data_IF_053251177601
#
_entry.id   IF_053251177601
#
_cell.length_a   1.000
_cell.length_b   1.000
_cell.length_c   1.000
_cell.angle_alpha   90.00
_cell.angle_beta   90.00
_cell.angle_gamma   90.00
#
_symmetry.space_group_name_H-M   'P 1'
#
loop_
_entity.id
_entity.type
_entity.pdbx_description
1 polymer ?
#
# COMPACT_ATOMS: atom_id res chain seq x y z
N UNK A 1 -13.79 39.55 -1.28
CA UNK A 1 -12.77 39.45 -2.50
C UNK A 1 -12.14 37.91 -2.20
N UNK A 2 -12.39 37.17 -3.15
CA UNK A 2 -11.65 35.92 -2.55
C UNK A 2 -10.09 35.52 -3.09
N UNK A 3 -9.38 36.31 -2.09
CA UNK A 3 -7.80 36.06 -1.56
C UNK A 3 -7.39 34.56 -2.89
N UNK A 4 -6.84 34.92 -4.17
CA UNK A 4 -6.40 33.76 -5.29
C UNK A 4 -4.87 33.25 -4.51
N UNK A 5 -5.00 32.54 -3.39
CA UNK A 5 -3.59 32.43 -2.68
C UNK A 5 -2.57 32.04 -3.59
N UNK A 6 -1.52 33.02 -3.38
CA UNK A 6 0.09 32.67 -4.52
C UNK A 6 -0.21 30.94 -4.66
N UNK A 7 -0.25 30.97 -6.22
CA UNK A 7 0.60 29.37 -6.26
C UNK A 7 2.11 28.80 -6.18
N UNK A 8 1.81 27.54 -6.15
CA UNK A 8 3.01 27.22 -5.26
C UNK A 8 3.88 26.79 -6.74
N UNK A 9 4.69 27.13 -6.79
CA UNK A 9 5.68 27.07 -7.47
C UNK A 9 6.49 25.84 -6.88
N UNK A 10 6.15 24.36 -7.56
CA UNK A 10 7.47 23.11 -7.14
C UNK A 10 8.40 23.25 -7.28
N UNK A 11 9.48 22.88 -7.17
CA UNK A 11 11.13 22.34 -7.49
C UNK A 11 10.86 20.90 -7.73
N UNK A 12 12.01 20.55 -8.13
CA UNK A 12 12.66 19.07 -8.38
C UNK A 12 12.90 18.24 -7.06
N UNK A 13 13.21 19.53 -6.13
CA UNK A 13 13.77 18.97 -5.01
C UNK A 13 12.00 18.64 -4.30
N UNK A 14 11.65 19.86 -4.30
CA UNK A 14 10.21 19.57 -3.61
C UNK A 14 9.48 17.86 -3.69
N UNK A 15 9.79 18.19 -5.69
CA UNK A 15 8.82 16.64 -5.63
C UNK A 15 9.75 15.35 -4.90
N UNK A 16 10.72 15.73 -5.04
CA UNK A 16 11.74 14.50 -5.08
C UNK A 16 11.46 13.94 -3.08
N UNK A 17 11.39 15.05 -2.46
CA UNK A 17 11.48 14.73 -0.97
C UNK A 17 9.34 14.31 -1.14
N UNK A 18 8.61 15.34 -1.54
CA UNK A 18 7.61 14.38 -1.52
C UNK A 18 6.91 12.94 -2.06
N UNK A 19 7.62 12.40 -3.05
CA UNK A 19 7.36 11.07 -3.71
C UNK A 19 8.25 10.41 -2.58
N UNK A 20 9.67 10.59 -1.97
CA UNK A 20 9.93 10.26 -1.06
C UNK A 20 9.69 9.37 0.16
N UNK A 21 9.00 10.71 0.45
CA UNK A 21 7.96 10.61 1.80
C UNK A 21 6.57 9.65 1.91
N UNK A 22 5.89 9.90 0.41
CA UNK A 22 4.80 8.93 0.02
C UNK A 22 5.01 7.12 -0.47
N UNK A 23 6.49 7.60 -0.86
CA UNK A 23 6.65 5.82 -0.81
C UNK A 23 6.91 5.14 0.43
N UNK A 24 7.40 5.80 1.56
CA UNK A 24 7.84 5.30 2.48
C UNK A 24 6.08 4.89 4.04
N UNK A 25 5.12 6.13 2.89
CA UNK A 25 3.95 6.05 3.98
C UNK A 25 2.91 5.07 3.10
N UNK A 26 3.68 4.40 1.69
CA UNK A 26 3.07 3.48 1.06
C UNK A 26 3.34 1.59 1.55
N UNK A 27 4.68 1.72 2.10
CA UNK A 27 5.39 0.47 2.58
C UNK A 27 4.68 0.73 3.86
N UNK A 28 4.19 1.49 4.79
CA UNK A 28 3.63 1.56 5.97
C UNK A 28 2.53 0.96 5.73
N UNK A 29 1.50 0.63 4.53
CA UNK A 29 0.17 0.21 5.07
C UNK A 29 -0.82 1.42 4.71
N UNK A 30 -0.26 3.00 4.72
CA UNK A 30 -0.84 3.97 4.66
C UNK A 30 -1.47 4.17 3.00
N UNK A 31 -1.48 3.26 2.62
CA UNK A 31 -2.44 3.71 1.22
C UNK A 31 -3.81 2.13 0.71
N UNK A 32 -4.61 2.87 0.79
CA UNK A 32 -5.93 1.82 0.44
C UNK A 32 -6.08 2.14 -0.88
N UNK A 33 -6.49 1.05 -1.81
CA UNK A 33 -6.29 0.32 -2.96
C UNK A 33 -5.22 1.59 -3.84
N UNK A 34 -5.90 2.56 -4.39
CA UNK A 34 -4.51 3.62 -5.27
C UNK A 34 -4.13 4.95 -4.17
N UNK A 35 -4.88 5.52 -3.13
CA UNK A 35 -5.30 6.46 -2.90
C UNK A 35 -4.76 6.59 -1.33
N UNK A 36 -3.83 7.50 -0.91
CA UNK A 36 -3.23 7.77 0.45
C UNK A 36 -3.99 8.24 1.48
N UNK A 37 -3.92 7.71 2.38
CA UNK A 37 -4.83 8.17 3.82
C UNK A 37 -4.78 9.49 3.71
N UNK A 38 -5.29 10.32 5.27
CA UNK A 38 -4.83 11.49 5.38
C UNK A 38 -3.59 11.29 6.17
N UNK A 39 -3.35 10.87 6.95
CA UNK A 39 -1.98 10.30 7.68
C UNK A 39 -0.92 10.71 6.75
N UNK A 40 -1.00 9.51 6.15
CA UNK A 40 0.34 9.87 4.20
C UNK A 40 0.46 10.85 4.22
N UNK A 41 -0.77 11.83 3.99
CA UNK A 41 -0.88 13.51 3.20
C UNK A 41 -0.07 13.93 4.33
N UNK A 42 -0.73 13.92 5.05
CA UNK A 42 -0.23 14.92 6.32
C UNK A 42 0.93 14.61 6.57
N UNK A 43 1.94 13.61 6.74
CA UNK A 43 3.43 13.27 7.17
C UNK A 43 4.15 13.92 5.76
N UNK A 44 3.64 13.75 4.30
CA UNK A 44 4.39 13.66 3.52
C UNK A 44 4.13 15.35 3.25
N UNK A 45 3.03 16.14 3.69
CA UNK A 45 3.22 17.68 4.34
C UNK A 45 4.19 18.27 5.11
N UNK A 46 4.18 17.08 5.90
CA UNK A 46 5.26 17.73 7.25
C UNK A 46 6.72 17.70 6.75
N UNK A 47 6.77 16.75 5.99
CA UNK A 47 7.79 16.13 5.69
C UNK A 47 8.51 17.57 4.51
N UNK A 48 7.69 18.04 3.56
CA UNK A 48 8.11 18.68 2.58
C UNK A 48 8.34 20.84 3.15
N UNK A 49 7.14 20.50 4.18
CA UNK A 49 7.43 21.98 5.28
C UNK A 49 8.65 21.72 5.78
N UNK A 50 9.06 21.30 6.30
CA UNK A 50 10.32 21.15 7.39
C UNK A 50 11.51 21.18 6.46
N UNK A 51 11.42 20.42 5.37
CA UNK A 51 13.04 20.39 4.28
C UNK A 51 12.86 21.46 3.81
N UNK A 52 11.77 22.17 3.30
CA UNK A 52 12.16 23.34 2.56
C UNK A 52 11.07 25.30 2.98
N UNK A 53 11.44 24.70 4.22
CA UNK A 53 10.65 26.11 5.30
C UNK A 53 9.10 26.78 4.40
N UNK A 54 8.68 25.75 4.13
CA UNK A 54 7.39 26.09 3.92
C UNK A 54 6.12 26.36 4.66
N UNK A 55 4.26 26.72 3.97
CA UNK A 55 3.67 26.36 4.58
C UNK A 55 2.77 25.90 3.54
N UNK A 56 2.81 25.05 3.26
CA UNK A 56 1.63 23.89 2.28
C UNK A 56 0.86 23.36 3.39
N UNK A 57 -0.34 23.11 2.52
CA UNK A 57 -1.48 22.17 3.28
C UNK A 57 -1.69 21.05 2.81
N UNK A 58 -2.36 20.13 3.57
CA UNK A 58 -2.61 18.64 2.71
C UNK A 58 -3.28 18.79 1.28
N UNK A 59 -4.18 20.04 0.60
CA UNK A 59 -4.62 20.28 -0.39
C UNK A 59 -3.46 20.39 -1.68
N UNK A 60 -2.73 21.15 -1.35
CA UNK A 60 -1.61 21.40 -2.16
C UNK A 60 -0.46 19.93 -2.19
N UNK A 61 -0.42 19.42 -1.69
CA UNK A 61 0.48 18.13 -1.28
C UNK A 61 -0.26 17.16 -2.55
N UNK A 62 -1.68 17.06 -2.26
CA UNK A 62 -2.62 16.26 -2.76
C UNK A 62 -2.98 16.47 -4.30
N UNK A 63 -2.84 18.02 -4.71
CA UNK A 63 -2.61 18.64 -6.10
C UNK A 63 -1.67 18.43 -6.81
N UNK A 64 -0.48 18.70 -6.29
CA UNK A 64 0.90 18.04 -6.47
C UNK A 64 1.03 16.59 -7.00
N UNK A 65 0.79 15.63 -6.15
CA UNK A 65 0.46 14.36 -6.14
C UNK A 65 -0.31 14.03 -7.28
N UNK A 66 -1.46 14.33 -8.00
CA UNK A 66 -1.86 14.43 -8.95
C UNK A 66 -1.20 14.49 -10.26
N UNK A 67 -0.70 15.75 -10.32
CA UNK A 67 0.37 16.10 -11.13
C UNK A 67 1.32 15.06 -11.66
N UNK A 68 2.01 14.90 -10.50
CA UNK A 68 3.11 13.42 -10.51
C UNK A 68 2.71 12.54 -10.83
N UNK A 69 1.35 12.14 -10.45
CA UNK A 69 1.06 10.83 -11.07
C UNK A 69 0.70 10.78 -12.80
N UNK A 70 0.18 11.93 -12.86
CA UNK A 70 0.04 12.26 -14.56
C UNK A 70 1.10 12.03 -15.44
N UNK A 71 2.41 12.72 -15.15
CA UNK A 71 3.56 12.50 -15.42
C UNK A 71 4.09 11.07 -15.28
N UNK A 72 3.66 9.94 -14.43
CA UNK A 72 3.97 8.95 -14.19
C UNK A 72 3.38 7.78 -15.68
N UNK A 73 2.34 8.17 -15.74
CA UNK A 73 1.10 7.56 -16.23
C UNK A 73 1.72 7.78 -17.76
N UNK A 74 2.65 8.89 -18.20
CA UNK A 74 3.12 8.99 -19.48
C UNK A 74 4.06 8.30 -19.64
N UNK A 75 4.97 7.90 -18.80
CA UNK A 75 6.30 7.24 -18.84
C UNK A 75 5.70 5.68 -18.90
N UNK A 76 4.71 5.56 -18.16
CA UNK A 76 4.69 3.51 -17.99
C UNK A 76 3.68 3.86 -19.37
N UNK A 77 2.96 4.70 -20.14
CA UNK A 77 2.22 4.52 -21.55
C UNK A 77 3.74 4.57 -22.47
N UNK A 78 4.97 4.96 -22.20
CA UNK A 78 6.09 4.61 -23.43
C UNK A 78 6.94 3.52 -23.19
N UNK A 79 6.81 2.66 -21.54
CA UNK A 79 7.00 1.63 -21.34
C UNK A 79 6.24 0.79 -21.71
N UNK A 80 5.20 0.61 -22.46
CA UNK A 80 4.58 -0.54 -22.69
C UNK A 80 4.57 -0.14 -23.95
N UNK A 81 5.25 0.17 -25.03
CA UNK A 81 5.25 0.24 -26.24
C UNK A 81 6.78 -1.18 -26.34
N UNK A 82 6.46 -1.82 -27.23
CA UNK A 82 7.64 -2.72 -28.02
C UNK A 82 8.81 -1.74 -28.32
N UNK A 83 10.23 -1.72 -28.14
CA UNK A 83 11.44 -1.52 -27.94
C UNK A 83 11.39 0.00 -27.50
N UNK A 84 11.07 -0.01 -26.11
CA UNK A 84 11.29 1.02 -24.93
C UNK A 84 11.66 0.45 -23.88
N UNK A 85 12.67 0.70 -23.38
CA UNK A 85 12.67 -0.17 -21.95
C UNK A 85 13.37 1.30 -21.31
N UNK A 86 13.09 0.37 -19.58
CA UNK A 86 13.54 1.27 -18.60
C UNK A 86 15.41 1.11 -17.84
N UNK A 87 16.13 1.91 -17.99
CA UNK A 87 17.45 2.08 -17.91
C UNK A 87 17.81 2.36 -16.62
N UNK A 88 18.20 1.40 -16.02
CA UNK A 88 18.32 1.59 -14.15
C UNK A 88 19.65 2.04 -14.01
N UNK A 89 20.66 1.79 -14.96
CA UNK A 89 22.06 2.46 -14.77
C UNK A 89 22.06 3.85 -15.19
N UNK A 90 21.53 4.34 -15.95
CA UNK A 90 21.56 5.77 -16.67
C UNK A 90 20.34 6.89 -16.05
N UNK A 91 19.18 6.04 -15.20
CA UNK A 91 17.71 6.27 -15.12
C UNK A 91 17.40 6.87 -16.26
N UNK A 92 17.00 6.44 -17.37
CA UNK A 92 16.42 7.03 -18.45
C UNK A 92 15.67 6.03 -19.01
N UNK A 93 14.62 6.50 -20.08
CA UNK A 93 14.05 5.80 -20.83
C UNK A 93 14.49 5.58 -22.20
N UNK A 94 15.38 4.28 -22.83
CA UNK A 94 16.11 4.00 -23.51
C UNK A 94 15.00 3.11 -25.04
N UNK A 95 15.55 2.97 -25.77
CA UNK A 95 15.14 2.40 -27.01
C UNK A 95 15.01 1.97 -28.16
N UNK A 96 15.00 0.79 -28.67
CA UNK A 96 16.10 0.05 -30.08
C UNK A 96 16.69 1.18 -30.69
N UNK A 97 15.76 2.19 -31.06
CA UNK A 97 16.10 3.43 -32.19
C UNK A 97 15.34 4.99 -31.99
N UNK A 98 16.76 5.82 -32.22
CA UNK A 98 16.14 7.55 -32.71
C UNK A 98 14.90 7.55 -33.45
N UNK A 99 14.80 6.72 -34.54
CA UNK A 99 13.39 7.36 -35.44
C UNK A 99 12.31 6.91 -34.72
N UNK A 100 12.36 5.38 -33.16
CA UNK A 100 11.24 5.07 -32.70
C UNK A 100 10.45 6.50 -31.89
N UNK A 101 11.27 6.38 -31.23
CA UNK A 101 11.33 7.85 -30.46
C UNK A 101 10.55 8.91 -31.15
N UNK A 102 11.33 9.09 -32.41
CA UNK A 102 10.62 10.50 -33.23
C UNK A 102 9.17 10.05 -33.65
N UNK A 103 8.97 8.87 -34.33
CA UNK A 103 7.86 8.70 -34.62
C UNK A 103 6.89 8.57 -33.34
N UNK A 104 6.99 7.74 -31.67
CA UNK A 104 6.16 8.55 -30.57
C UNK A 104 5.33 9.48 -30.06
N UNK A 105 6.99 10.30 -30.35
CA UNK A 105 6.48 11.53 -29.98
C UNK A 105 5.70 12.75 -30.90
N UNK A 106 6.03 12.38 -32.53
CA UNK A 106 4.58 13.07 -33.35
C UNK A 106 3.46 12.61 -32.80
N UNK A 107 3.22 11.09 -32.39
CA UNK A 107 1.89 11.08 -31.87
C UNK A 107 1.53 11.35 -30.63
N UNK A 108 2.76 11.31 -29.73
CA UNK A 108 2.51 11.98 -28.12
C UNK A 108 3.53 12.92 -27.72
N UNK A 109 2.79 13.98 -28.17
CA UNK A 109 4.05 15.43 -27.87
C UNK A 109 4.80 15.57 -26.52
N UNK A 110 4.07 15.38 -25.40
CA UNK A 110 4.22 15.15 -24.13
C UNK A 110 5.35 14.19 -23.85
N UNK A 111 5.72 13.31 -24.39
CA UNK A 111 6.60 12.11 -23.98
C UNK A 111 7.65 12.81 -24.44
N UNK A 112 7.97 14.27 -25.26
CA UNK A 112 9.09 14.83 -26.21
C UNK A 112 10.30 15.40 -23.99
N UNK A 113 9.64 15.57 -23.29
CA UNK A 113 10.06 15.99 -21.82
C UNK A 113 10.68 14.49 -21.23
N UNK A 114 10.42 13.66 -21.47
CA UNK A 114 11.37 11.81 -21.20
C UNK A 114 12.55 11.55 -21.94
N UNK A 115 12.17 12.33 -23.41
CA UNK A 115 13.45 11.82 -24.08
C UNK A 115 15.00 12.23 -23.34
N UNK A 116 15.83 11.14 -23.33
CA UNK A 116 17.16 11.95 -22.87
C UNK A 116 17.36 12.11 -21.68
N UNK A 117 16.14 12.43 -20.82
CA UNK A 117 16.06 12.59 -19.14
C UNK A 117 16.08 12.04 -18.30
N UNK A 118 17.19 11.99 -17.33
CA UNK A 118 17.43 11.53 -16.03
C UNK A 118 16.25 11.61 -15.17
N UNK A 119 15.44 10.47 -14.86
CA UNK A 119 14.37 10.22 -13.44
C UNK A 119 14.84 9.57 -12.73
N UNK A 120 15.40 10.27 -11.82
CA UNK A 120 15.91 10.09 -10.44
C UNK A 120 14.90 9.31 -9.80
N UNK A 121 13.47 9.58 -9.87
CA UNK A 121 12.62 9.00 -8.57
C UNK A 121 11.86 7.75 -9.06
N UNK A 122 12.00 7.38 -10.44
CA UNK A 122 11.44 6.47 -11.50
C UNK A 122 10.89 5.42 -10.60
N UNK A 123 11.67 4.51 -9.54
CA UNK A 123 11.68 3.11 -8.26
C UNK A 123 10.38 3.62 -7.62
N UNK A 124 10.75 4.78 -7.11
CA UNK A 124 9.88 5.29 -5.72
C UNK A 124 8.65 5.25 -6.24
N UNK A 125 8.43 5.96 -7.54
CA UNK A 125 6.72 6.21 -8.56
C UNK A 125 6.07 5.61 -8.59
N UNK A 126 7.14 4.34 -9.11
CA UNK A 126 5.85 2.65 -9.68
C UNK A 126 5.69 2.62 -7.71
N UNK A 127 6.14 2.39 -6.56
CA UNK A 127 5.72 2.32 -5.10
C UNK A 127 4.62 3.26 -5.06
N UNK A 128 4.71 4.48 -5.04
CA UNK A 128 3.88 5.49 -5.11
C UNK A 128 2.42 5.43 -5.39
N UNK A 129 2.50 4.90 -7.07
CA UNK A 129 1.65 4.96 -7.73
C UNK A 129 1.23 3.05 -7.79
N UNK A 130 1.29 2.16 -6.97
CA UNK A 130 1.33 1.25 -6.82
C UNK A 130 1.71 -0.17 -8.28
N UNK A 131 2.61 -0.11 -8.73
CA UNK A 131 2.55 -0.63 -9.81
C UNK A 131 3.82 -1.57 -9.93
N UNK A 132 3.68 -2.04 -8.12
CA UNK A 132 5.34 -3.14 -8.02
C UNK A 132 5.18 -4.48 -8.73
N UNK A 133 4.14 -4.83 -9.81
CA UNK A 133 4.60 -5.95 -10.59
C UNK A 133 6.50 -5.89 -10.38
N UNK A 134 6.83 -6.38 -10.36
CA UNK A 134 7.86 -7.52 -11.03
C UNK A 134 8.06 -7.05 -11.74
N UNK A 135 9.17 -6.38 -12.23
CA UNK A 135 9.64 -6.15 -14.25
C UNK A 135 9.65 -7.88 -14.56
N UNK A 136 8.93 -7.63 -15.43
CA UNK A 136 9.04 -9.17 -16.46
C UNK A 136 10.41 -9.33 -16.65
N UNK A 137 10.84 -9.93 -15.89
CA UNK A 137 12.28 -10.86 -16.70
C UNK A 137 12.23 -11.12 -17.97
N UNK A 138 12.70 -10.55 -18.65
CA UNK A 138 12.42 -11.48 -20.22
C UNK A 138 12.29 -12.85 -20.69
N UNK A 139 10.82 -12.31 -20.98
CA UNK A 139 9.95 -13.10 -21.42
C UNK A 139 10.45 -13.60 -23.08
N UNK A 140 10.84 -14.94 -23.60
CA UNK A 140 10.78 -14.84 -24.78
C UNK A 140 9.56 -15.04 -25.50
N UNK A 141 9.09 -14.17 -26.07
CA UNK A 141 7.82 -14.11 -27.16
C UNK A 141 7.80 -15.21 -27.52
N UNK A 142 6.77 -16.35 -27.41
CA UNK A 142 5.77 -17.32 -28.15
C UNK A 142 4.88 -16.39 -28.09
N UNK A 143 3.90 -15.88 -29.70
CA UNK A 143 2.55 -15.37 -29.75
C UNK A 143 1.93 -16.10 -29.39
N UNK A 144 0.70 -16.26 -28.51
CA UNK A 144 -0.64 -16.84 -29.05
C UNK A 144 -1.60 -15.34 -29.01
N UNK A 145 -2.40 -14.93 -29.77
CA UNK A 145 -3.35 -14.67 -30.00
C UNK A 145 -4.69 -14.93 -29.44
N UNK A 146 -5.51 -14.27 -28.42
CA UNK A 146 -6.90 -13.79 -28.36
C UNK A 146 -6.98 -12.40 -27.85
N UNK A 147 -7.93 -11.56 -28.54
CA UNK A 147 -8.81 -10.21 -27.90
C UNK A 147 -10.06 -10.97 -26.98
N UNK A 148 -9.78 -10.31 -26.12
CA UNK A 148 -11.10 -10.38 -25.41
C UNK A 148 -11.05 -8.79 -25.03
N UNK A 149 -12.04 -8.14 -25.58
CA UNK A 149 -12.83 -6.94 -24.49
C UNK A 149 -13.24 -7.59 -23.01
N UNK A 150 -12.68 -6.34 -22.03
CA UNK A 150 -13.05 -6.21 -20.84
C UNK A 150 -14.44 -5.50 -20.65
N UNK A 151 -15.56 -6.08 -20.48
CA UNK A 151 -16.70 -5.20 -19.96
C UNK A 151 -16.69 -5.29 -18.41
N UNK A 152 -17.13 -4.56 -17.80
CA UNK A 152 -17.88 -4.56 -16.33
C UNK A 152 -18.74 -5.25 -15.91
N UNK A 153 -18.90 -6.06 -14.76
CA UNK A 153 -19.73 -5.98 -14.07
C UNK A 153 -19.46 -7.03 -12.62
N UNK A 154 -19.91 -6.55 -11.69
CA UNK A 154 -19.65 -7.10 -10.43
C UNK A 154 -20.70 -8.10 -10.43
N UNK A 155 -20.81 -9.26 -9.58
CA UNK A 155 -21.62 -9.66 -8.59
C UNK A 155 -21.17 -10.99 -7.70
N UNK A 156 -20.70 -11.32 -6.57
CA UNK A 156 -20.58 -11.92 -5.24
C UNK A 156 -21.35 -13.43 -5.36
N UNK A 157 -21.62 -14.74 -5.41
CA UNK A 157 -21.97 -14.95 -3.89
C UNK A 157 -20.80 -16.46 -4.12
N UNK A 158 -21.03 -16.60 -2.77
CA UNK A 158 -20.72 -18.32 -2.12
C UNK A 158 -21.66 -18.35 -1.09
N UNK A 159 -21.78 -19.56 -0.31
CA UNK A 159 -21.97 -20.68 -0.99
C UNK A 159 -22.62 -21.88 -0.58
N UNK A 160 -23.09 -22.90 -0.91
CA UNK A 160 -23.54 -24.51 -0.38
C UNK A 160 -23.54 -25.75 -0.98
N UNK A 161 -22.37 -26.55 -0.28
CA UNK A 161 -22.96 -27.56 0.32
C UNK A 161 -23.20 -28.72 -0.55
N UNK A 162 -22.91 -30.11 -0.56
CA UNK A 162 -23.53 -31.38 -0.01
C UNK A 162 -24.29 -32.33 -1.18
N UNK A 163 -24.27 -32.89 -2.12
CA UNK A 163 -24.70 -34.11 -1.45
C UNK A 163 -24.46 -35.52 -2.65
N UNK A 164 -24.19 -36.51 -2.15
CA UNK A 164 -23.45 -38.05 -2.59
C UNK A 164 -24.54 -38.48 -3.58
N UNK A 165 -23.85 -39.62 -4.41
CA UNK A 165 -24.23 -40.94 -5.17
C UNK A 165 -25.52 -40.73 -6.03
N UNK A 166 -25.79 -41.47 -7.11
CA UNK A 166 -25.20 -42.93 -7.55
C UNK A 166 -25.12 -43.69 -8.69
N UNK A 167 -24.61 -44.84 -9.07
CA UNK A 167 -25.07 -45.82 -9.62
C UNK A 167 -24.86 -45.80 -11.46
N UNK A 168 -24.48 -46.25 -11.87
CA UNK A 168 -24.16 -47.70 -12.64
C UNK A 168 -25.06 -47.51 -14.15
N UNK A 169 -24.66 -48.27 -15.18
CA UNK A 169 -23.32 -49.34 -15.22
C UNK A 169 -24.09 -49.81 -17.00
N UNK A 170 -22.59 -50.08 -17.69
CA UNK A 170 -23.10 -51.43 -18.63
C UNK A 170 -21.62 -51.65 -19.32
N UNK A 171 -20.88 -52.64 -18.89
CA UNK A 171 -20.68 -54.18 -19.41
C UNK A 171 -20.39 -54.01 -21.30
N UNK A 172 -19.26 -54.50 -22.15
CA UNK A 172 -18.36 -55.46 -21.78
C UNK A 172 -18.17 -55.99 -23.25
N UNK A 173 -16.89 -55.80 -24.05
CA UNK A 173 -16.68 -57.28 -24.27
C UNK A 173 -14.73 -57.29 -24.91
N UNK A 174 -14.67 -58.19 -24.15
CA UNK A 174 -13.14 -59.67 -24.50
C UNK A 174 -12.31 -58.89 -25.94
N UNK A 175 -11.09 -59.48 -25.70
CA UNK A 175 -9.95 -59.97 -26.77
C UNK A 175 -8.51 -59.90 -26.65
N UNK A 176 -7.91 -61.01 -25.94
CA UNK A 176 -6.16 -60.84 -25.08
C UNK A 176 -5.00 -60.94 -26.18
N UNK A 177 -3.80 -61.07 -25.86
CA UNK A 177 -2.45 -61.70 -25.89
C UNK A 177 -1.75 -62.14 -25.21
N UNK A 178 -0.80 -63.02 -24.70
CA UNK A 178 -0.14 -62.98 -23.89
C UNK A 178 1.14 -63.13 -24.78
N UNK A 179 2.54 -62.95 -23.90
CA UNK A 179 3.44 -63.16 -24.17
C UNK A 179 4.60 -63.34 -22.91
N UNK A 180 4.72 -64.67 -22.13
CA UNK A 180 5.90 -65.26 -21.34
C UNK A 180 7.36 -64.46 -20.93
N UNK A 181 7.64 -64.71 -20.15
CA UNK A 181 8.34 -65.75 -18.97
C UNK A 181 10.02 -65.78 -18.95
N UNK A 182 10.43 -65.69 -18.07
CA UNK A 182 11.09 -66.82 -17.57
C UNK A 182 12.08 -65.66 -16.09
N UNK A 183 11.83 -67.55 -15.35
CA UNK A 183 12.63 -67.24 -13.82
C UNK A 183 13.67 -68.31 -13.84
N UNK A 184 14.40 -67.64 -12.73
CA UNK A 184 15.85 -68.60 -12.34
C UNK A 184 16.60 -67.67 -11.40
N UNK A 185 17.67 -67.99 -10.44
CA UNK A 185 17.45 -68.42 -9.01
C UNK A 185 18.30 -67.35 -8.48
N UNK A 186 18.19 -67.83 -6.73
CA UNK A 186 18.57 -66.91 -6.21
C UNK A 186 19.90 -67.21 -5.71
N UNK A 187 21.27 -66.18 -4.63
CA UNK A 187 22.36 -67.27 -3.75
C UNK A 187 22.30 -65.56 -2.71
N UNK A 188 23.24 -65.22 -1.48
CA UNK A 188 22.74 -65.99 -0.39
C UNK A 188 22.78 -64.59 0.66
N UNK A 189 22.54 -65.22 2.13
CA UNK A 189 22.23 -63.60 2.87
C UNK A 189 22.91 -62.99 3.03
N UNK A 190 23.06 -61.63 3.22
CA UNK A 190 23.84 -60.22 4.13
C UNK A 190 23.32 -59.71 5.00
N UNK A 191 23.99 -59.27 6.11
CA UNK A 191 23.64 -58.39 7.30
C UNK A 191 22.38 -57.35 7.22
N UNK A 192 22.09 -56.76 8.13
CA UNK A 192 20.69 -55.72 8.08
C UNK A 192 21.94 -54.90 8.23
N UNK A 193 22.08 -53.57 7.38
CA UNK A 193 22.47 -52.41 7.37
C UNK A 193 21.65 -51.30 8.06
N UNK A 194 22.00 -50.84 8.69
CA UNK A 194 21.42 -49.96 9.95
C UNK A 194 20.61 -48.35 9.18
N UNK A 195 19.94 -48.45 9.71
CA UNK A 195 18.72 -47.31 9.05
C UNK A 195 18.96 -46.07 9.91
N UNK A 196 19.45 -45.02 9.19
CA UNK A 196 19.01 -43.63 9.95
C UNK A 196 17.63 -43.73 10.49
N UNK A 197 17.60 -42.37 11.50
CA UNK A 197 16.60 -42.17 12.27
C UNK A 197 15.04 -41.40 11.95
N UNK A 198 14.29 -42.16 11.43
CA UNK A 198 12.98 -41.42 10.90
C UNK A 198 12.76 -39.84 11.86
N UNK A 199 12.76 -38.67 11.49
CA UNK A 199 12.54 -37.62 11.83
C UNK A 199 10.78 -37.49 12.44
N UNK A 200 10.81 -37.61 13.90
CA UNK A 200 9.38 -37.55 14.40
C UNK A 200 9.49 -36.29 13.58
N UNK A 201 7.73 -35.51 13.62
CA UNK A 201 7.39 -33.97 13.49
C UNK A 201 7.11 -33.71 14.86
N UNK A 202 7.71 -32.34 14.88
CA UNK A 202 7.66 -31.65 16.21
C UNK A 202 6.05 -31.62 17.14
N UNK A 203 5.74 -32.92 17.77
CA UNK A 203 4.55 -32.28 18.25
C UNK A 203 4.75 -30.82 19.36
N UNK A 204 4.38 -29.92 19.35
CA UNK A 204 4.61 -28.96 20.46
C UNK A 204 3.89 -29.60 21.55
N UNK A 205 5.00 -29.14 22.92
CA UNK A 205 4.69 -29.73 24.22
C UNK A 205 3.53 -29.06 24.14
N UNK A 206 2.52 -29.67 24.62
CA UNK A 206 1.56 -28.79 25.69
C UNK A 206 1.67 -27.94 26.47
N UNK A 207 2.95 -28.02 27.31
CA UNK A 207 3.24 -26.96 27.96
C UNK A 207 3.62 -25.61 27.34
N UNK A 208 4.38 -25.55 26.30
CA UNK A 208 4.65 -24.40 25.35
C UNK A 208 3.17 -24.07 24.64
N UNK A 209 2.62 -24.70 24.28
CA UNK A 209 1.49 -24.32 24.00
C UNK A 209 0.37 -23.19 24.69
N UNK A 210 0.61 -23.77 25.92
CA UNK A 210 -0.14 -23.33 27.32
C UNK A 210 0.37 -22.07 27.65
N UNK A 211 1.79 -21.78 27.46
CA UNK A 211 3.01 -20.85 27.41
C UNK A 211 2.60 -19.74 26.64
N UNK A 212 2.68 -20.28 25.46
CA UNK A 212 1.76 -19.30 24.13
C UNK A 212 0.92 -18.63 24.05
N UNK A 213 -0.80 -19.15 24.78
CA UNK A 213 -2.03 -18.44 25.40
C UNK A 213 -1.71 -17.30 26.19
N UNK A 214 -0.77 -18.10 27.29
CA UNK A 214 -0.59 -17.03 28.60
C UNK A 214 -0.17 -15.55 27.96
N UNK A 215 1.04 -16.10 26.78
CA UNK A 215 1.74 -15.09 26.63
C UNK A 215 0.85 -14.01 25.65
N UNK A 216 0.10 -14.51 24.77
CA UNK A 216 -1.07 -14.02 24.26
C UNK A 216 -2.08 -12.92 24.57
N UNK A 217 -2.37 -13.83 26.25
CA UNK A 217 -3.49 -13.26 26.97
C UNK A 217 -2.65 -12.06 27.69
N UNK A 218 -1.55 -12.06 27.87
CA UNK A 218 -0.67 -10.78 28.67
C UNK A 218 -0.55 -9.51 27.61
N UNK A 219 -0.29 -10.21 26.42
CA UNK A 219 -0.34 -9.13 25.13
C UNK A 219 -1.31 -8.71 24.89
N UNK A 220 -2.76 -8.70 24.89
CA UNK A 220 -4.13 -8.52 24.87
C UNK A 220 -4.20 -7.93 26.09
N UNK A 221 -3.79 -8.02 27.25
CA UNK A 221 -4.09 -6.86 28.45
C UNK A 221 -3.09 -5.70 28.02
N UNK A 222 -1.98 -6.16 27.67
CA UNK A 222 -1.04 -4.52 27.53
C UNK A 222 -1.54 -4.09 26.26
N UNK A 223 -1.94 -4.25 25.02
CA UNK A 223 -2.76 -3.69 24.25
C UNK A 223 -3.98 -2.61 24.90
N UNK A 224 -4.77 -3.88 25.78
CA UNK A 224 -5.65 -3.06 26.31
C UNK A 224 -6.00 -2.01 26.87
N UNK A 225 -4.68 -1.94 27.67
CA UNK A 225 -4.35 -0.77 29.07
C UNK A 225 -3.73 -0.23 28.11
N UNK A 226 -2.61 0.21 27.20
CA UNK A 226 -2.40 1.11 25.95
C UNK A 226 -3.36 1.76 25.13
N UNK A 227 -4.29 1.32 24.75
CA UNK A 227 -5.22 1.80 24.74
C UNK A 227 -6.13 2.83 25.34
N UNK A 228 -6.30 2.01 26.45
CA UNK A 228 -7.31 3.09 27.62
C UNK A 228 -6.29 4.27 27.95
N UNK A 229 -5.26 4.25 27.83
CA UNK A 229 -4.59 5.46 27.98
C UNK A 229 -4.58 6.46 26.43
N UNK A 230 -5.01 5.90 25.60
CA UNK A 230 -4.58 6.89 24.43
C UNK A 230 -6.44 7.49 24.02
N UNK A 231 -7.36 6.76 24.48
CA UNK A 231 -8.96 6.97 24.64
C UNK A 231 -8.99 8.25 25.62
N UNK A 232 -9.87 9.72 24.91
CA UNK A 232 -9.86 10.73 25.78
C UNK A 232 -11.41 10.55 25.76
N UNK A 233 -11.62 10.99 27.33
CA UNK A 233 -13.08 10.83 27.46
C UNK A 233 -14.01 12.30 26.48
N UNK A 234 -14.60 12.13 25.70
CA UNK A 234 -15.32 13.24 24.68
C UNK A 234 -16.17 13.99 25.73
N UNK A 235 -16.59 13.06 26.82
CA UNK A 235 -17.41 13.98 27.51
C UNK A 235 -16.71 15.54 28.74
N UNK A 236 -15.44 15.36 28.85
CA UNK A 236 -14.50 15.59 29.67
C UNK A 236 -14.08 17.04 28.38
N UNK A 237 -13.56 16.29 27.67
CA UNK A 237 -13.15 17.29 26.30
C UNK A 237 -13.90 18.08 25.73
N UNK A 238 -15.77 17.73 25.56
CA UNK A 238 -16.59 18.66 25.37
C UNK A 238 -16.79 19.61 26.56
N UNK A 239 -16.49 19.12 27.98
CA UNK A 239 -16.83 20.16 28.99
C UNK A 239 -15.31 21.35 29.00
N UNK A 240 -14.84 21.19 28.94
CA UNK A 240 -12.93 21.93 28.81
C UNK A 240 -13.04 22.67 27.67
N UNK A 241 -13.94 22.76 26.43
CA UNK A 241 -14.39 23.05 25.45
C UNK A 241 -15.15 24.29 25.58
N UNK A 242 -16.40 23.74 26.48
CA UNK A 242 -17.37 24.80 26.88
C UNK A 242 -16.97 25.67 28.00
N UNK A 243 -16.09 25.45 29.14
CA UNK A 243 -15.63 25.85 29.80
C UNK A 243 -14.81 27.64 29.49
N UNK A 244 -14.49 27.16 28.34
CA UNK A 244 -13.50 28.36 27.62
C UNK A 244 -14.18 30.02 27.59
N UNK A 245 -13.89 30.86 28.70
CA UNK A 245 -14.32 32.27 28.48
C UNK A 245 -14.31 33.01 27.25
N UNK A 246 -15.17 33.30 27.12
CA UNK A 246 -15.49 34.32 25.81
C UNK A 246 -15.54 33.66 24.56
N UNK A 247 -15.67 32.49 24.43
CA UNK A 247 -16.09 32.03 23.01
C UNK A 247 -17.02 31.20 22.92
N UNK A 248 -17.40 32.06 21.74
CA UNK A 248 -19.29 31.67 21.78
C UNK A 248 -19.27 30.21 20.67
N UNK A 249 -20.65 29.57 21.22
CA UNK A 249 -20.89 28.41 20.95
C UNK A 249 -20.80 27.77 20.24
N UNK A 250 -20.84 28.34 18.50
CA UNK A 250 -20.12 27.75 17.49
C UNK A 250 -18.79 28.09 17.15
N UNK A 251 -18.05 28.75 18.08
CA UNK A 251 -16.74 28.41 18.21
C UNK A 251 -16.34 26.81 18.79
N UNK A 252 -17.03 27.11 20.10
CA UNK A 252 -16.90 25.53 20.70
C UNK A 252 -17.21 24.59 20.46
N UNK A 253 -18.24 24.43 19.37
CA UNK A 253 -18.80 23.34 18.69
C UNK A 253 -17.63 22.89 17.90
N UNK A 254 -17.42 24.00 16.96
CA UNK A 254 -16.08 23.70 16.12
C UNK A 254 -14.81 23.55 16.51
N UNK A 255 -14.53 23.79 17.73
CA UNK A 255 -13.40 23.55 18.53
C UNK A 255 -13.19 22.07 19.11
N UNK A 256 -14.44 21.49 19.54
CA UNK A 256 -14.91 20.25 20.27
C UNK A 256 -14.43 19.15 18.42
N UNK A 257 -15.32 19.29 17.86
CA UNK A 257 -14.87 18.77 16.91
C UNK A 257 -13.89 18.62 16.22
N UNK A 258 -13.07 19.88 16.33
CA UNK A 258 -11.26 19.54 15.62
C UNK A 258 -10.59 18.67 16.59
N UNK A 259 -10.86 19.16 17.82
CA UNK A 259 -10.27 17.99 18.81
C UNK A 259 -10.31 16.78 18.91
N UNK A 260 -11.63 16.41 18.94
CA UNK A 260 -12.51 15.02 18.54
C UNK A 260 -12.03 14.48 17.67
N UNK A 261 -11.40 14.88 15.97
CA UNK A 261 -11.22 14.46 15.18
C UNK A 261 -9.30 14.42 15.29
N UNK A 262 -8.60 15.09 15.60
CA UNK A 262 -7.41 14.53 16.32
C UNK A 262 -7.03 14.28 17.61
N UNK A 263 -7.11 13.17 18.62
CA UNK A 263 -6.55 12.82 19.72
C UNK A 263 -5.42 13.28 20.17
N UNK A 264 -4.32 13.31 19.22
CA UNK A 264 -3.55 13.73 19.92
C UNK A 264 -2.99 15.36 20.26
N UNK A 265 -3.93 15.82 19.48
CA UNK A 265 -4.20 17.89 20.01
C UNK A 265 -5.33 17.45 21.02
N UNK A 266 -6.30 16.86 20.72
CA UNK A 266 -7.17 16.54 22.34
C UNK A 266 -6.52 16.37 23.75
N UNK A 267 -5.32 15.22 23.20
CA UNK A 267 -4.85 15.31 24.89
C UNK A 267 -3.66 16.58 25.06
N UNK A 268 -3.60 17.23 24.06
CA UNK A 268 -2.81 18.03 24.49
C UNK A 268 -3.60 19.20 25.10
N UNK A 269 -4.64 19.04 24.81
CA UNK A 269 -5.58 20.47 25.17
C UNK A 269 -5.99 20.35 26.63
N UNK A 270 -6.35 18.73 26.99
CA UNK A 270 -7.10 18.39 28.25
C UNK A 270 -5.75 18.71 29.06
N UNK A 271 -4.28 18.44 28.78
CA UNK A 271 -3.27 18.63 29.70
C UNK A 271 -2.88 19.85 29.63
N UNK A 272 -3.76 21.16 28.95
CA UNK A 272 -3.50 22.73 29.46
C UNK A 272 -4.34 23.26 30.76
N UNK A 273 -3.77 24.12 30.98
CA UNK A 273 -4.82 24.67 31.99
C UNK A 273 -5.58 25.62 31.45
N UNK A 274 -6.68 26.41 32.13
CA UNK A 274 -8.13 27.17 31.24
C UNK A 274 -7.38 28.17 30.36
N UNK A 275 -6.59 28.94 30.69
CA UNK A 275 -5.79 29.87 29.98
C UNK A 275 -4.92 29.33 29.34
N UNK A 276 -4.26 28.64 28.79
CA UNK A 276 -3.31 27.82 28.07
C UNK A 276 -4.47 27.27 26.67
N UNK A 277 -5.26 26.31 27.44
CA UNK A 277 -6.75 25.86 26.07
C UNK A 277 -7.14 27.10 25.27
N UNK A 278 -7.48 28.21 26.07
CA UNK A 278 -8.27 29.36 25.14
C UNK A 278 -6.84 29.83 24.51
N UNK A 279 -5.72 30.50 24.51
CA UNK A 279 -4.86 30.28 23.67
C UNK A 279 -4.05 29.52 22.36
N UNK A 280 -4.14 27.86 22.61
CA UNK A 280 -4.03 26.76 22.32
C UNK A 280 -4.90 27.29 20.86
N UNK A 281 -6.50 27.32 21.14
CA UNK A 281 -7.57 27.45 20.09
C UNK A 281 -7.01 28.54 19.16
N UNK A 282 -6.60 29.84 19.97
CA UNK A 282 -6.34 30.99 19.09
C UNK A 282 -5.57 30.79 18.30
N UNK A 283 -4.03 30.02 18.73
CA UNK A 283 -3.29 30.06 17.50
C UNK A 283 -3.88 28.81 16.86
N UNK A 284 -4.33 27.71 16.78
CA UNK A 284 -4.92 27.06 15.96
C UNK A 284 -5.64 28.01 14.62
N UNK A 285 -6.72 28.37 15.25
CA UNK A 285 -7.49 29.56 15.01
C UNK A 285 -7.36 30.62 15.06
N UNK A 286 -6.70 31.36 14.30
CA UNK A 286 -6.19 33.10 14.30
C UNK A 286 -6.91 33.74 13.63
N UNK A 287 -8.04 33.28 13.17
CA UNK A 287 -9.14 34.30 12.64
C UNK A 287 -10.35 34.10 13.44
N UNK A 288 -10.22 33.50 14.97
CA UNK A 288 -11.18 33.62 15.92
C UNK A 288 -10.81 34.75 16.85
N UNK A 289 -9.98 35.67 16.93
CA UNK A 289 -9.15 36.81 17.38
C UNK A 289 -10.68 38.20 17.00
#
# INVERSE_FOLDING_TARGET
>A
MKHKGRNVVWSVGMDKCLIEALAVQAKNGNKIDKCFNEQAYTAACVAVNARFNRNLNNQKVINRLKTIKKRYKVMKDILSRDGFWWNSTTKTIDCDSDELWKRYIAVHPDAKAFKGKQIEMYEELRIVCGDNKQAPARFNKVKTESDHHLNDSFSFPLPSSEDHSDTDGTESYTGPDEYLHEESPPPPPTNPLRQPPIKRPRSSDPFQEAMLEIASSIRRLADAVDQSKTLINTEELLEAVMEIDGLEEAKQMYAFEYLNGDPVKARAFMAYNRRMRKLFLFRQFWWWK
#
